data_IF_663412598109
#
_entry.id   IF_663412598109
#
_cell.length_a   1.000
_cell.length_b   1.000
_cell.length_c   1.000
_cell.angle_alpha   90.00
_cell.angle_beta   90.00
_cell.angle_gamma   90.00
#
_symmetry.space_group_name_H-M   'P 1'
#
loop_
_entity.id
_entity.type
_entity.pdbx_description
1 polymer ?
#
# COMPACT_ATOMS: atom_id res chain seq x y z
N UNK A 1 30.26 -24.40 -3.85
CA UNK A 1 29.86 -24.64 -2.83
C UNK A 1 29.48 -24.28 -1.56
N UNK A 2 28.36 -23.81 -0.79
CA UNK A 2 28.57 -23.11 0.35
C UNK A 2 28.47 -23.77 1.46
N UNK A 3 29.20 -23.77 2.32
CA UNK A 3 29.62 -24.49 4.10
C UNK A 3 29.50 -23.42 4.30
N UNK A 4 28.57 -24.09 5.46
CA UNK A 4 28.12 -23.43 6.67
C UNK A 4 28.66 -23.97 8.29
N UNK A 5 29.38 -22.73 8.64
CA UNK A 5 30.45 -23.08 10.32
C UNK A 5 29.00 -23.10 11.23
N UNK A 6 28.96 -23.57 11.94
CA UNK A 6 28.30 -23.58 13.55
C UNK A 6 28.04 -22.11 13.78
N UNK A 7 26.23 -22.51 14.24
CA UNK A 7 25.70 -21.43 13.81
C UNK A 7 25.22 -20.41 13.11
N UNK A 8 25.57 -20.55 12.02
CA UNK A 8 25.31 -20.18 10.49
C UNK A 8 24.03 -20.92 9.76
N UNK A 9 23.25 -19.64 9.23
CA UNK A 9 22.03 -20.20 8.46
C UNK A 9 22.21 -19.98 7.00
N UNK A 10 21.51 -20.39 6.29
CA UNK A 10 21.31 -20.00 4.74
C UNK A 10 19.67 -20.43 4.48
N UNK A 11 19.38 -19.32 3.66
CA UNK A 11 17.76 -19.31 3.08
C UNK A 11 17.74 -19.69 1.90
N UNK A 12 17.50 -20.74 1.62
CA UNK A 12 16.36 -21.43 0.09
C UNK A 12 15.53 -21.68 -0.24
N UNK A 13 15.45 -20.52 -1.35
CA UNK A 13 13.52 -20.60 -1.78
C UNK A 13 13.41 -21.69 -3.10
N UNK A 14 12.57 -22.33 -2.96
CA UNK A 14 11.98 -23.87 -3.81
C UNK A 14 10.90 -23.84 -4.37
N UNK A 15 10.44 -24.13 -5.19
CA UNK A 15 9.03 -23.86 -6.01
C UNK A 15 7.51 -23.14 -5.57
N UNK A 16 7.52 -22.43 -6.06
CA UNK A 16 6.00 -21.60 -5.39
C UNK A 16 6.20 -21.03 -4.91
N UNK A 17 5.58 -21.28 -3.44
CA UNK A 17 5.15 -20.94 -2.16
C UNK A 17 6.16 -21.48 -0.63
N UNK A 18 7.10 -22.56 -1.03
CA UNK A 18 8.02 -23.16 0.24
C UNK A 18 9.22 -22.49 0.12
N UNK A 19 9.75 -21.88 1.03
CA UNK A 19 10.72 -21.58 2.08
C UNK A 19 11.52 -22.05 2.88
N UNK A 20 12.58 -22.37 2.55
CA UNK A 20 13.77 -23.53 3.91
C UNK A 20 14.95 -22.57 4.38
N UNK A 21 14.83 -22.87 5.52
CA UNK A 21 16.06 -22.48 6.15
C UNK A 21 17.15 -23.43 6.90
N UNK A 22 17.98 -23.59 6.38
CA UNK A 22 19.13 -24.22 7.35
C UNK A 22 19.58 -23.56 7.98
N UNK A 23 20.29 -24.24 9.29
CA UNK A 23 20.54 -23.75 10.51
C UNK A 23 21.92 -24.78 10.67
N UNK A 24 23.33 -24.70 10.53
CA UNK A 24 23.98 -25.26 11.68
C UNK A 24 23.99 -25.30 12.73
N UNK A 25 23.82 -26.47 13.65
CA UNK A 25 24.03 -26.40 14.98
C UNK A 25 25.19 -26.50 15.53
N UNK A 26 25.21 -26.54 16.83
CA UNK A 26 26.81 -26.58 17.56
C UNK A 26 27.19 -28.00 18.04
N UNK A 27 25.89 -28.31 17.82
CA UNK A 27 26.31 -29.79 18.32
C UNK A 27 26.76 -30.77 17.07
N UNK A 28 27.41 -31.73 17.30
CA UNK A 28 27.69 -33.07 16.64
C UNK A 28 26.25 -33.93 16.39
N UNK A 29 26.26 -34.07 15.16
CA UNK A 29 25.67 -35.38 15.38
C UNK A 29 25.88 -36.39 15.40
N UNK A 30 25.81 -37.26 16.20
CA UNK A 30 26.77 -38.52 16.68
C UNK A 30 26.82 -39.84 16.12
N UNK A 31 26.32 -39.67 14.47
CA UNK A 31 25.97 -41.01 14.09
C UNK A 31 27.15 -40.29 12.53
N UNK A 32 27.06 -39.07 12.12
CA UNK A 32 28.25 -38.80 11.39
C UNK A 32 29.32 -37.76 11.89
N UNK A 33 29.38 -37.62 13.03
CA UNK A 33 30.33 -36.81 13.81
C UNK A 33 30.55 -35.32 12.84
N UNK A 34 29.47 -34.86 11.79
CA UNK A 34 29.27 -33.70 11.39
C UNK A 34 28.75 -32.62 12.71
N UNK A 35 28.44 -31.34 12.44
CA UNK A 35 28.07 -30.23 13.00
C UNK A 35 26.72 -30.77 12.17
N UNK A 36 25.08 -30.89 13.59
CA UNK A 36 24.01 -31.21 13.39
C UNK A 36 23.45 -29.93 12.33
N UNK A 37 22.25 -30.27 11.83
CA UNK A 37 21.81 -29.32 10.76
C UNK A 37 20.01 -29.27 11.07
N UNK A 38 19.91 -27.97 11.24
CA UNK A 38 18.36 -27.81 11.31
C UNK A 38 17.50 -27.74 10.03
N UNK A 39 16.72 -28.21 9.29
CA UNK A 39 16.13 -27.39 8.29
C UNK A 39 14.52 -27.58 9.01
N UNK A 40 14.14 -25.80 9.17
CA UNK A 40 12.85 -25.28 9.00
C UNK A 40 12.47 -25.09 7.36
N UNK A 41 11.30 -25.02 7.36
CA UNK A 41 10.12 -25.06 6.46
C UNK A 41 8.82 -24.08 6.18
N UNK A 42 8.91 -23.16 5.33
CA UNK A 42 7.76 -22.11 5.58
C UNK A 42 7.04 -21.89 4.80
N UNK A 43 5.58 -22.21 4.37
CA UNK A 43 4.42 -21.48 3.34
C UNK A 43 4.59 -20.32 3.25
N UNK A 44 5.31 -19.81 2.39
CA UNK A 44 5.06 -18.33 2.27
C UNK A 44 3.82 -18.04 0.94
N UNK A 45 2.45 -18.35 1.59
CA UNK A 45 1.75 -18.29 0.48
C UNK A 45 1.35 -16.57 0.41
N UNK A 46 0.65 -16.50 -0.80
CA UNK A 46 0.92 -15.05 -1.24
C UNK A 46 -0.51 -14.62 -1.05
N UNK A 47 -1.53 -15.84 -0.18
CA UNK A 47 -3.39 -15.43 -0.53
C UNK A 47 -2.97 -14.32 1.26
N UNK A 48 -3.22 -12.98 0.73
CA UNK A 48 -3.56 -12.02 2.27
C UNK A 48 -4.91 -11.98 2.18
N UNK A 49 -5.39 -11.18 3.27
CA UNK A 49 -6.39 -11.16 3.45
C UNK A 49 -7.62 -10.28 3.18
N UNK A 50 -8.35 -9.87 2.52
CA UNK A 50 -9.08 -9.02 1.95
C UNK A 50 -8.31 -7.31 2.05
N UNK A 51 -8.20 -6.68 0.76
CA UNK A 51 -7.69 -5.43 0.99
C UNK A 51 -6.02 -5.46 1.57
N UNK A 52 -5.44 -6.65 1.55
CA UNK A 52 -3.78 -7.13 1.37
C UNK A 52 -3.21 -7.24 0.20
N UNK A 53 -2.28 -6.67 0.06
CA UNK A 53 -1.55 -6.98 -0.82
C UNK A 53 0.08 -7.86 -0.39
N UNK A 54 0.38 -9.34 -1.14
CA UNK A 54 1.86 -9.91 -0.34
C UNK A 54 3.12 -8.72 -1.04
N UNK A 55 3.85 -7.91 -0.18
CA UNK A 55 4.99 -7.48 -0.22
C UNK A 55 5.89 -8.15 -0.07
N UNK A 56 7.02 -8.36 -0.77
CA UNK A 56 8.64 -9.18 -0.79
C UNK A 56 9.17 -8.84 0.24
N UNK A 57 9.83 -8.93 1.12
CA UNK A 57 10.72 -8.90 1.94
C UNK A 57 11.90 -8.58 0.79
N UNK A 58 12.78 -7.32 1.13
CA UNK A 58 13.81 -7.23 0.48
C UNK A 58 14.67 -7.12 1.53
N UNK A 59 15.09 -7.91 2.48
CA UNK A 59 16.35 -7.96 3.36
C UNK A 59 16.44 -9.77 2.94
N UNK A 60 17.46 -10.09 2.46
CA UNK A 60 18.14 -11.92 2.28
C UNK A 60 18.08 -12.63 3.65
N UNK A 61 17.96 -12.06 4.28
CA UNK A 61 17.98 -13.35 5.68
C UNK A 61 16.35 -13.32 5.92
N UNK A 62 15.43 -12.90 5.32
CA UNK A 62 13.73 -12.79 5.57
C UNK A 62 13.20 -14.00 4.80
N UNK A 63 12.65 -14.90 5.20
CA UNK A 63 12.55 -16.37 4.36
C UNK A 63 10.95 -15.83 4.12
N UNK A 64 10.05 -15.15 4.28
CA UNK A 64 8.61 -14.47 3.67
C UNK A 64 8.69 -13.12 3.60
N UNK A 65 7.89 -12.78 2.63
CA UNK A 65 7.16 -11.32 2.38
C UNK A 65 5.96 -10.86 3.76
N UNK A 66 5.65 -9.80 3.48
CA UNK A 66 4.55 -9.70 4.37
C UNK A 66 3.31 -9.17 3.48
N UNK A 67 1.80 -9.61 3.87
CA UNK A 67 0.77 -8.89 3.43
C UNK A 67 0.61 -7.24 4.04
N UNK A 68 0.66 -6.21 3.69
CA UNK A 68 0.58 -4.89 3.42
C UNK A 68 -0.75 -4.86 3.11
N UNK A 69 -1.58 -3.44 3.18
CA UNK A 69 -2.34 -3.31 2.97
C UNK A 69 -2.29 -2.59 1.62
N UNK A 70 -3.39 -3.18 0.84
CA UNK A 70 -3.30 -2.11 -0.79
C UNK A 70 -3.75 -0.61 -0.19
N UNK A 71 -2.17 -0.02 0.00
CA UNK A 71 -2.48 1.71 0.06
C UNK A 71 -3.43 2.00 -0.66
N UNK A 72 -4.70 1.62 -1.48
CA UNK A 72 -5.21 2.47 -2.89
C UNK A 72 -6.82 2.11 -1.91
N UNK A 73 -6.71 1.38 -1.20
CA UNK A 73 -8.62 1.42 -1.01
C UNK A 73 -8.69 3.15 -0.82
N UNK A 74 -9.75 3.25 -1.49
CA UNK A 74 -10.81 4.54 -1.43
C UNK A 74 -11.10 5.17 -0.34
N UNK A 75 -9.99 6.50 -0.25
CA UNK A 75 -9.81 7.14 1.14
C UNK A 75 -9.91 8.42 0.94
N UNK A 76 -10.52 9.00 2.54
CA UNK A 76 -10.26 10.63 2.35
C UNK A 76 -8.72 10.80 2.76
N UNK A 77 -7.95 11.64 2.15
CA UNK A 77 -6.31 11.72 2.10
C UNK A 77 -6.20 13.17 2.85
N UNK A 78 -5.19 13.27 3.56
CA UNK A 78 -4.42 14.75 3.55
C UNK A 78 -3.23 15.27 2.93
N UNK A 79 -3.40 15.92 2.19
CA UNK A 79 -2.29 17.04 1.34
C UNK A 79 -2.10 18.44 1.96
N UNK A 80 -0.70 18.63 1.69
CA UNK A 80 -0.10 19.67 2.69
C UNK A 80 0.03 20.88 1.15
N UNK A 81 -0.12 21.49 1.51
CA UNK A 81 0.06 22.34 0.45
C UNK A 81 -0.53 23.91 0.57
N UNK A 82 0.51 24.77 -0.25
CA UNK A 82 0.23 26.11 -0.11
C UNK A 82 -0.91 26.17 -1.63
N UNK A 83 -2.05 27.01 -1.28
CA UNK A 83 -2.90 27.55 -1.93
C UNK A 83 -2.93 28.89 -2.35
N UNK A 84 -2.82 28.86 -3.67
CA UNK A 84 -2.65 29.98 -4.47
C UNK A 84 -3.28 30.10 -5.06
N UNK A 85 -4.17 31.79 -5.80
CA UNK A 85 -5.26 32.66 -6.58
C UNK A 85 -4.44 33.43 -6.60
N UNK A 86 -4.52 33.64 -8.28
CA UNK A 86 -3.90 35.11 -8.74
C UNK A 86 -2.74 35.19 -7.79
N UNK A 87 -2.28 36.60 -7.35
CA UNK A 87 -1.27 37.17 -6.84
C UNK A 87 -1.94 36.91 -5.44
N UNK A 88 -2.16 36.11 -5.14
CA UNK A 88 -2.84 35.87 -3.55
C UNK A 88 -2.18 34.54 -3.21
N UNK A 89 -1.53 34.77 -1.77
CA UNK A 89 -1.55 33.26 -1.47
C UNK A 89 -1.36 32.74 0.11
N UNK A 90 -1.48 31.63 0.41
CA UNK A 90 -1.65 31.71 2.29
C UNK A 90 -0.35 31.52 2.54
N UNK A 91 -0.14 32.32 3.94
CA UNK A 91 1.01 32.41 4.41
C UNK A 91 1.94 31.62 4.70
N UNK A 92 0.94 30.29 5.12
CA UNK A 92 1.73 28.84 5.15
C UNK A 92 0.65 27.88 4.84
N UNK A 93 1.26 26.78 4.42
CA UNK A 93 1.15 25.28 3.81
C UNK A 93 -0.17 25.22 4.48
N UNK A 94 -1.45 24.83 3.78
CA UNK A 94 -2.34 24.25 4.84
C UNK A 94 -2.83 23.35 3.98
N UNK A 95 -3.35 21.97 5.31
CA UNK A 95 -3.67 20.99 5.18
C UNK A 95 -5.20 20.82 4.29
N UNK A 96 -5.40 20.82 3.34
CA UNK A 96 -6.32 20.31 2.41
C UNK A 96 -6.79 18.54 2.06
N UNK A 97 -8.14 18.22 1.81
CA UNK A 97 -8.43 16.82 1.71
C UNK A 97 -8.91 16.83 0.23
N UNK A 98 -8.67 15.30 0.16
CA UNK A 98 -9.47 14.69 -1.67
C UNK A 98 -9.92 13.81 -1.39
N UNK A 99 -10.19 12.64 -2.18
CA UNK A 99 -10.49 11.44 -2.33
C UNK A 99 -8.83 10.49 -2.80
N UNK A 100 -8.49 9.52 -2.94
CA UNK A 100 -8.14 8.61 -3.52
C UNK A 100 -8.07 7.15 -3.47
N UNK A 101 -7.70 6.47 -4.62
CA UNK A 101 -7.56 4.81 -3.91
C UNK A 101 -8.01 4.53 -5.26
N UNK A 102 -8.02 3.10 -5.64
CA UNK A 102 -8.87 2.19 -6.36
C UNK A 102 -10.60 2.10 -5.59
N UNK A 103 -11.64 1.50 -6.95
CA UNK A 103 -12.48 0.89 -6.25
C UNK A 103 -12.93 -0.40 -7.37
N UNK A 104 -13.54 -1.20 -7.01
CA UNK A 104 -14.03 -2.03 -7.79
C UNK A 104 -14.39 -1.91 -9.49
N UNK A 105 -14.13 -2.48 -10.29
CA UNK A 105 -14.13 -2.47 -11.58
C UNK A 105 -14.50 -3.92 -12.48
N UNK A 106 -15.01 -4.11 -13.28
CA UNK A 106 -15.30 -5.37 -13.94
C UNK A 106 -15.50 -5.18 -15.33
N UNK A 107 -15.71 -6.10 -16.62
CA UNK A 107 -16.18 -5.72 -17.78
C UNK A 107 -16.62 -7.93 -17.72
N UNK A 108 -17.74 -7.97 -18.03
CA UNK A 108 -18.25 -8.91 -18.05
C UNK A 108 -18.98 -9.18 -19.15
N UNK A 109 -18.86 -10.10 -20.17
CA UNK A 109 -19.83 -10.71 -20.84
C UNK A 109 -21.12 -11.30 -21.00
N UNK A 110 -21.86 -10.00 -21.52
CA UNK A 110 -23.46 -10.06 -21.29
C UNK A 110 -24.25 -11.27 -22.72
N UNK A 111 -24.27 -12.37 -22.49
CA UNK A 111 -24.92 -13.05 -23.73
C UNK A 111 -26.56 -12.95 -24.78
N UNK A 112 -27.48 -11.90 -23.45
CA UNK A 112 -28.60 -11.17 -23.95
C UNK A 112 -28.26 -9.24 -24.91
N UNK A 113 -27.49 -9.22 -24.32
CA UNK A 113 -26.80 -7.95 -25.50
C UNK A 113 -26.00 -8.22 -26.39
N UNK A 114 -25.32 -9.46 -26.62
CA UNK A 114 -24.16 -9.82 -27.46
C UNK A 114 -22.85 -9.28 -27.33
N UNK A 115 -22.59 -8.60 -25.99
CA UNK A 115 -21.88 -7.78 -26.08
C UNK A 115 -21.41 -7.93 -24.31
N UNK A 116 -20.43 -6.86 -23.69
CA UNK A 116 -20.03 -7.27 -22.48
C UNK A 116 -20.23 -5.50 -21.56
N UNK A 117 -21.00 -6.18 -20.29
CA UNK A 117 -21.34 -5.30 -19.54
C UNK A 117 -20.32 -4.95 -18.53
N UNK A 118 -20.08 -3.36 -18.59
CA UNK A 118 -19.09 -2.82 -17.94
C UNK A 118 -19.36 -1.92 -16.63
N UNK A 119 -19.20 -2.72 -15.47
CA UNK A 119 -18.89 -2.11 -13.74
C UNK A 119 -17.99 -1.61 -13.62
N UNK A 120 -17.60 0.08 -13.70
CA UNK A 120 -16.99 0.39 -12.94
C UNK A 120 -17.39 1.81 -11.78
N UNK A 121 -16.74 1.63 -10.72
CA UNK A 121 -17.01 2.66 -9.49
C UNK A 121 -15.73 3.45 -9.20
N UNK A 122 -15.70 5.05 -9.16
CA UNK A 122 -15.04 5.73 -8.89
C UNK A 122 -14.78 6.30 -7.25
N UNK A 123 -13.54 6.80 -7.34
CA UNK A 123 -13.16 7.29 -5.58
C UNK A 123 -13.87 8.47 -5.43
N UNK A 124 -14.85 8.42 -4.72
CA UNK A 124 -15.49 10.16 -4.66
C UNK A 124 -15.96 10.67 -3.62
N UNK A 125 -16.44 11.94 -3.41
CA UNK A 125 -16.38 12.20 -2.23
C UNK A 125 -18.17 11.77 -1.61
N UNK A 126 -18.27 11.57 -0.62
CA UNK A 126 -19.58 11.15 0.48
C UNK A 126 -19.89 12.50 0.61
N UNK A 127 -20.10 13.24 0.00
CA UNK A 127 -20.53 14.93 1.04
C UNK A 127 -19.75 15.64 0.74
N UNK A 128 -19.49 16.69 0.72
CA UNK A 128 -18.87 18.00 1.12
C UNK A 128 -18.75 19.17 2.26
N UNK A 129 -17.56 19.61 2.48
CA UNK A 129 -17.58 20.52 3.73
C UNK A 129 -17.02 22.10 2.86
N UNK A 130 -17.58 22.93 3.07
CA UNK A 130 -16.90 24.24 2.98
C UNK A 130 -16.07 24.91 4.20
N UNK A 131 -14.66 25.30 3.59
CA UNK A 131 -14.02 25.65 4.59
C UNK A 131 -13.16 27.23 4.11
N UNK A 132 -13.07 28.08 4.91
CA UNK A 132 -12.70 29.29 4.56
C UNK A 132 -11.48 29.34 4.90
N UNK A 133 -10.65 30.33 3.83
CA UNK A 133 -8.70 29.98 4.91
C UNK A 133 -8.46 31.84 3.92
N UNK A 134 -7.92 32.60 4.92
CA UNK A 134 -7.43 33.86 4.48
C UNK A 134 -5.98 33.73 3.29
N UNK A 135 -5.80 34.12 1.92
CA UNK A 135 -5.12 34.97 1.32
C UNK A 135 -4.59 36.11 1.31
N UNK A 136 -3.49 36.20 1.61
CA UNK A 136 -2.37 37.39 1.37
C UNK A 136 -2.19 37.76 -0.05
N UNK A 137 -2.91 38.89 -0.84
CA UNK A 137 -2.65 39.44 -1.89
C UNK A 137 -1.60 40.07 -1.91
N UNK A 138 -0.67 40.25 -3.09
CA UNK A 138 0.95 41.14 -3.17
C UNK A 138 0.36 42.16 -3.61
N UNK A 139 -0.84 42.19 -4.33
CA UNK A 139 -0.73 43.45 -5.33
C UNK A 139 -1.19 44.79 -4.40
N UNK A 140 -2.00 44.47 -3.72
CA UNK A 140 -2.62 45.62 -2.51
C UNK A 140 -2.82 44.77 -1.49
N UNK A 141 -1.56 44.44 -1.36
CA UNK A 141 -1.31 43.94 0.63
C UNK A 141 -2.28 44.09 1.49
N UNK A 142 -3.16 43.25 0.55
CA UNK A 142 -4.45 43.36 1.93
C UNK A 142 -4.59 41.55 1.84
N UNK A 143 -5.64 41.01 3.01
CA UNK A 143 -5.92 39.96 3.21
C UNK A 143 -7.42 39.49 3.10
N UNK A 144 -7.50 38.48 1.66
CA UNK A 144 -8.61 38.43 1.41
C UNK A 144 -9.54 36.61 1.88
N UNK A 145 -10.57 36.35 2.06
CA UNK A 145 -10.95 34.99 2.43
C UNK A 145 -11.19 34.72 1.10
N UNK A 146 -11.07 33.09 1.39
CA UNK A 146 -11.33 32.37 -0.09
C UNK A 146 -11.63 31.33 0.64
N UNK A 147 -12.91 30.69 -0.04
CA UNK A 147 -13.61 29.90 0.39
C UNK A 147 -13.62 28.64 -0.88
N UNK A 148 -13.17 27.63 -0.16
CA UNK A 148 -13.36 25.78 -1.35
C UNK A 148 -14.14 24.54 -0.45
N UNK A 149 -14.23 23.58 -1.18
CA UNK A 149 -14.80 22.58 -0.71
C UNK A 149 -13.98 21.34 -0.51
N UNK A 150 -14.70 20.71 0.53
CA UNK A 150 -13.52 19.52 0.77
C UNK A 150 -13.93 18.56 0.77
N UNK A 151 -13.78 16.90 0.86
CA UNK A 151 -14.55 16.16 1.02
C UNK A 151 -14.67 15.51 2.70
N UNK A 152 -15.71 15.39 3.08
CA UNK A 152 -16.32 14.89 4.12
C UNK A 152 -15.49 13.74 4.86
N UNK A 153 -15.68 12.79 3.80
CA UNK A 153 -15.75 11.40 3.67
C UNK A 153 -16.00 11.15 1.97
N UNK A 154 -15.11 9.44 2.02
CA UNK A 154 -14.92 9.21 0.65
C UNK A 154 -15.28 7.51 0.70
N UNK A 155 -16.23 7.54 -1.00
CA UNK A 155 -16.53 6.26 -1.05
C UNK A 155 -16.38 5.52 -2.21
N UNK A 156 -16.69 4.43 -2.71
CA UNK A 156 -16.85 3.95 -4.57
C UNK A 156 -18.24 4.31 -4.66
N UNK A 157 -18.38 4.87 -5.72
CA UNK A 157 -19.58 5.55 -5.92
C UNK A 157 -19.64 5.07 -8.00
N UNK A 158 -20.54 4.50 -8.68
CA UNK A 158 -20.78 5.29 -9.83
C UNK A 158 -20.44 5.62 -10.37
N UNK A 159 -20.20 6.39 -11.77
CA UNK A 159 -20.44 7.68 -12.60
C UNK A 159 -21.55 8.23 -12.89
#
# INVERSE_FOLDING_TARGET
MTVLGPGQSLIQYFEGEMCYTVQCLHDKDPHTGFYAMEITSINCSQKCGSHQVYAPSTDPQVCCGSCKEDGKTCKRVAIRTTIRKDDCRSNAPVTVYSCDGKCPSATIFNFNINSHARFCKCCRESGLQTRTVSLYCSRNATMVDYNFQEPLDCSCQWN
#
